data_IF_645205676022
#
_entry.id   IF_645205676022
#
_cell.length_a   1.000
_cell.length_b   1.000
_cell.length_c   1.000
_cell.angle_alpha   90.00
_cell.angle_beta   90.00
_cell.angle_gamma   90.00
#
_symmetry.space_group_name_H-M   'P 1'
#
loop_
_entity.id
_entity.type
_entity.pdbx_description
1 polymer ?
#
# COMPACT_ATOMS: atom_id res chain seq x y z
N UNK A 1 6.90 -10.25 -32.53
CA UNK A 1 5.58 -10.35 -33.40
C UNK A 1 6.14 -11.35 -34.41
N UNK A 2 6.65 -11.90 -34.84
CA UNK A 2 6.66 -11.97 -36.61
C UNK A 2 7.32 -13.45 -36.26
N UNK A 3 7.44 -14.01 -35.68
CA UNK A 3 7.57 -15.32 -34.94
C UNK A 3 6.72 -16.08 -34.43
N UNK A 4 6.77 -17.54 -34.60
CA UNK A 4 5.99 -18.62 -34.10
C UNK A 4 6.49 -18.52 -32.25
N UNK A 5 5.91 -19.14 -31.64
CA UNK A 5 6.07 -19.54 -30.35
C UNK A 5 7.29 -20.33 -29.56
N UNK A 6 7.86 -21.27 -30.63
CA UNK A 6 8.95 -22.01 -30.39
C UNK A 6 10.04 -20.65 -30.93
N UNK A 7 9.99 -20.32 -31.84
CA UNK A 7 10.85 -19.29 -32.24
C UNK A 7 11.20 -17.70 -31.24
N UNK A 8 9.92 -16.95 -30.72
CA UNK A 8 10.35 -16.66 -29.63
C UNK A 8 11.11 -16.73 -28.18
N UNK A 9 10.94 -18.22 -27.88
CA UNK A 9 11.32 -18.60 -27.11
C UNK A 9 12.93 -19.26 -27.12
N UNK A 10 12.64 -19.70 -28.07
CA UNK A 10 14.11 -20.01 -28.44
C UNK A 10 15.17 -18.76 -29.11
N UNK A 11 14.64 -17.64 -29.39
CA UNK A 11 15.64 -16.23 -29.79
C UNK A 11 16.83 -16.39 -29.09
N UNK A 12 16.73 -15.99 -28.00
CA UNK A 12 17.75 -15.71 -26.82
C UNK A 12 18.98 -16.99 -26.77
N UNK A 13 18.12 -17.97 -26.74
CA UNK A 13 19.38 -19.45 -26.65
C UNK A 13 20.19 -19.20 -28.07
N UNK A 14 19.23 -19.21 -29.24
CA UNK A 14 19.81 -18.88 -30.84
C UNK A 14 20.98 -18.04 -30.66
N UNK A 15 20.70 -16.27 -30.23
CA UNK A 15 22.19 -15.64 -30.18
C UNK A 15 23.09 -16.18 -29.71
N UNK A 16 22.87 -16.62 -27.97
CA UNK A 16 23.53 -17.44 -27.15
C UNK A 16 24.25 -18.68 -27.82
N UNK A 17 24.37 -18.53 -29.28
CA UNK A 17 24.62 -19.71 -30.15
C UNK A 17 24.62 -21.27 -28.85
N UNK A 18 23.54 -21.41 -28.50
CA UNK A 18 23.56 -22.96 -28.11
C UNK A 18 23.20 -24.07 -29.23
N UNK A 19 23.59 -25.06 -28.67
CA UNK A 19 23.56 -26.26 -30.11
C UNK A 19 21.64 -26.33 -29.76
N UNK A 20 21.61 -26.87 -31.29
CA UNK A 20 20.01 -27.29 -31.85
C UNK A 20 19.46 -27.94 -30.54
N UNK A 21 19.77 -29.18 -30.64
CA UNK A 21 19.62 -30.11 -29.97
C UNK A 21 19.53 -29.65 -28.12
N UNK A 22 20.13 -28.53 -27.83
CA UNK A 22 19.95 -28.16 -26.33
C UNK A 22 18.40 -27.31 -26.77
N UNK A 23 18.45 -26.54 -27.61
CA UNK A 23 17.63 -25.13 -27.52
C UNK A 23 16.17 -26.18 -27.57
N UNK A 24 15.86 -27.07 -28.41
CA UNK A 24 15.03 -27.76 -28.83
C UNK A 24 14.16 -28.35 -26.92
N UNK A 25 15.02 -28.92 -26.44
CA UNK A 25 15.07 -29.38 -25.06
C UNK A 25 14.60 -28.43 -23.84
N UNK A 26 15.19 -27.23 -24.18
CA UNK A 26 14.88 -25.99 -23.32
C UNK A 26 13.83 -25.72 -23.78
N UNK A 27 13.28 -25.24 -24.99
CA UNK A 27 12.22 -24.64 -25.14
C UNK A 27 10.71 -25.77 -24.70
N UNK A 28 10.94 -27.04 -24.97
CA UNK A 28 9.94 -27.40 -24.57
C UNK A 28 10.03 -27.72 -23.40
N UNK A 29 10.66 -28.10 -22.94
CA UNK A 29 10.84 -27.45 -21.27
C UNK A 29 9.98 -26.42 -20.52
N UNK A 30 10.74 -25.35 -21.12
CA UNK A 30 9.51 -24.08 -20.60
C UNK A 30 7.79 -24.03 -20.78
N UNK A 31 8.07 -24.63 -22.27
CA UNK A 31 6.85 -24.47 -22.76
C UNK A 31 5.88 -25.68 -21.79
N UNK A 32 5.98 -26.78 -21.43
CA UNK A 32 5.66 -27.27 -20.28
C UNK A 32 5.30 -27.32 -18.92
N UNK A 33 6.53 -26.28 -18.44
CA UNK A 33 6.44 -25.62 -17.40
C UNK A 33 5.50 -24.03 -17.62
N UNK A 34 5.61 -23.44 -18.03
CA UNK A 34 4.41 -22.63 -18.45
C UNK A 34 2.73 -23.17 -18.59
N UNK A 35 2.41 -24.28 -18.90
CA UNK A 35 1.56 -25.00 -19.33
C UNK A 35 0.91 -24.86 -21.00
N UNK A 36 2.00 -24.63 -21.72
CA UNK A 36 2.00 -24.00 -23.29
C UNK A 36 2.63 -25.29 -23.96
N UNK A 37 1.78 -26.39 -24.03
CA UNK A 37 2.12 -27.41 -24.43
C UNK A 37 1.44 -27.62 -25.61
N UNK A 38 1.93 -27.90 -27.16
CA UNK A 38 1.04 -28.18 -28.36
C UNK A 38 0.68 -26.75 -28.87
N UNK A 39 1.56 -25.85 -28.34
CA UNK A 39 2.04 -24.29 -29.08
C UNK A 39 2.52 -23.32 -29.52
N UNK A 40 3.71 -24.63 -29.77
CA UNK A 40 4.93 -24.28 -30.01
C UNK A 40 4.82 -23.62 -31.78
N UNK A 41 3.90 -23.84 -32.54
CA UNK A 41 4.13 -23.85 -33.78
C UNK A 41 2.91 -22.72 -34.16
N UNK A 42 2.48 -22.14 -33.31
CA UNK A 42 1.21 -20.98 -33.35
C UNK A 42 1.51 -19.81 -33.15
N UNK A 43 1.46 -18.89 -33.99
CA UNK A 43 1.15 -17.52 -34.32
C UNK A 43 1.19 -16.64 -32.90
N UNK A 44 2.03 -16.06 -32.49
CA UNK A 44 1.61 -15.10 -30.76
C UNK A 44 0.74 -14.11 -30.82
N UNK A 45 0.68 -13.82 -32.41
CA UNK A 45 -0.67 -12.64 -32.44
C UNK A 45 -1.82 -13.16 -32.42
N UNK A 46 -1.86 -14.26 -32.48
CA UNK A 46 -3.01 -15.50 -32.32
C UNK A 46 -3.73 -15.98 -31.00
N UNK A 47 -2.40 -15.81 -30.03
CA UNK A 47 -2.63 -16.38 -29.31
C UNK A 47 -3.61 -15.11 -27.86
N UNK A 48 -4.65 -15.50 -27.15
CA UNK A 48 -4.85 -14.80 -25.61
C UNK A 48 -3.73 -13.88 -24.77
N UNK A 49 -4.14 -12.59 -23.89
CA UNK A 49 -3.18 -12.02 -23.51
C UNK A 49 -2.28 -12.79 -22.77
N UNK A 50 -2.84 -13.93 -21.73
CA UNK A 50 -2.68 -14.14 -20.68
C UNK A 50 -1.40 -15.59 -21.64
N UNK A 51 -1.88 -16.28 -22.64
CA UNK A 51 -0.90 -16.85 -23.37
C UNK A 51 -0.04 -16.24 -24.33
N UNK A 52 -0.19 -15.25 -24.52
CA UNK A 52 1.20 -14.20 -24.86
C UNK A 52 1.78 -13.91 -23.68
N UNK A 53 1.54 -13.21 -22.92
CA UNK A 53 1.97 -13.64 -21.29
C UNK A 53 2.80 -14.89 -20.90
N UNK A 54 2.33 -15.48 -21.11
CA UNK A 54 3.10 -17.15 -20.63
C UNK A 54 4.50 -17.70 -21.87
N UNK A 55 3.92 -16.98 -22.99
CA UNK A 55 5.32 -17.41 -23.91
C UNK A 55 6.29 -15.93 -23.76
N UNK A 56 6.41 -14.74 -23.38
CA UNK A 56 7.10 -13.62 -22.77
C UNK A 56 7.88 -14.36 -21.42
N UNK A 57 7.12 -14.67 -20.62
CA UNK A 57 7.91 -15.55 -19.23
C UNK A 57 8.63 -16.53 -19.73
N UNK A 58 7.99 -17.79 -20.40
CA UNK A 58 9.30 -18.93 -21.25
C UNK A 58 10.58 -18.27 -21.54
N UNK A 59 10.23 -17.26 -22.82
CA UNK A 59 11.08 -16.94 -23.35
C UNK A 59 12.33 -16.39 -22.14
N UNK A 60 12.22 -15.51 -21.52
CA UNK A 60 12.94 -15.09 -20.07
C UNK A 60 13.71 -16.62 -19.31
N UNK A 61 13.02 -17.47 -19.04
CA UNK A 61 13.37 -18.49 -17.72
C UNK A 61 13.84 -19.49 -19.15
N UNK A 62 13.54 -19.76 -20.72
CA UNK A 62 14.78 -20.20 -21.58
C UNK A 62 16.39 -20.36 -20.94
N UNK A 63 16.48 -19.03 -20.51
CA UNK A 63 18.19 -18.53 -20.89
C UNK A 63 18.93 -18.93 -19.29
N UNK A 64 17.53 -19.36 -18.22
CA UNK A 64 18.50 -20.28 -17.14
C UNK A 64 18.89 -18.57 -16.15
N UNK A 65 18.00 -17.46 -16.46
CA UNK A 65 18.62 -16.47 -15.26
C UNK A 65 18.99 -16.50 -13.90
N UNK A 66 19.37 -16.05 -13.14
CA UNK A 66 19.75 -16.22 -11.65
C UNK A 66 18.93 -15.23 -11.13
N UNK A 67 18.39 -13.92 -11.90
CA UNK A 67 16.93 -13.17 -11.71
C UNK A 67 16.57 -12.87 -12.69
N UNK A 68 14.92 -12.99 -12.63
CA UNK A 68 14.05 -12.71 -13.54
C UNK A 68 13.52 -11.22 -13.12
N UNK A 69 13.30 -10.27 -14.11
CA UNK A 69 12.83 -9.01 -13.93
C UNK A 69 11.15 -8.89 -14.41
N UNK A 70 10.44 -8.83 -13.62
CA UNK A 70 9.40 -8.65 -14.48
C UNK A 70 8.15 -7.58 -13.86
N UNK A 71 8.04 -6.57 -14.74
CA UNK A 71 7.45 -5.29 -14.72
C UNK A 71 6.03 -5.44 -15.29
N UNK A 72 5.18 -5.05 -14.72
CA UNK A 72 3.77 -5.02 -14.21
C UNK A 72 3.38 -6.10 -15.01
N UNK A 73 3.64 -7.49 -15.03
CA UNK A 73 3.42 -8.69 -15.65
C UNK A 73 1.60 -8.79 -16.27
N UNK A 74 1.23 -8.51 -14.92
CA UNK A 74 -0.68 -8.59 -15.01
C UNK A 74 -1.41 -7.64 -15.33
N UNK A 75 -0.58 -6.50 -15.29
CA UNK A 75 -1.67 -5.29 -16.05
C UNK A 75 -2.69 -4.93 -17.03
N UNK A 76 -2.41 -6.06 -17.71
CA UNK A 76 -2.89 -6.01 -19.33
C UNK A 76 -4.28 -7.27 -19.33
N UNK A 77 -4.31 -8.30 -18.06
CA UNK A 77 -5.11 -9.32 -17.47
C UNK A 77 -6.70 -8.86 -17.21
N UNK A 78 -7.47 -9.58 -17.86
CA UNK A 78 -8.79 -9.42 -16.48
C UNK A 78 -8.52 -9.80 -15.53
N UNK A 79 -9.77 -9.79 -14.63
CA UNK A 79 -9.41 -9.78 -13.22
C UNK A 79 -9.28 -11.44 -12.49
N UNK A 80 -10.15 -12.37 -13.72
CA UNK A 80 -9.83 -14.22 -13.55
C UNK A 80 -8.64 -14.54 -13.95
N UNK A 81 -8.63 -14.11 -14.85
CA UNK A 81 -7.00 -14.38 -15.58
C UNK A 81 -6.23 -14.11 -14.73
N UNK A 82 -5.91 -12.95 -14.26
CA UNK A 82 -4.88 -12.08 -13.57
C UNK A 82 -4.55 -13.21 -12.27
N UNK A 83 -5.98 -13.30 -11.10
CA UNK A 83 -5.60 -14.57 -10.57
C UNK A 83 -5.02 -15.73 -10.66
N UNK A 84 -5.33 -16.43 -11.94
CA UNK A 84 -5.09 -17.63 -12.47
C UNK A 84 -3.50 -17.63 -12.30
N UNK A 85 -3.21 -16.34 -13.19
CA UNK A 85 -1.81 -15.92 -13.67
C UNK A 85 -0.83 -16.11 -12.03
N UNK A 86 -1.40 -14.99 -11.17
CA UNK A 86 -0.84 -15.22 -9.90
C UNK A 86 -0.14 -16.76 -8.97
N UNK A 87 -1.42 -17.50 -9.47
CA UNK A 87 -1.49 -18.91 -8.39
C UNK A 87 -0.22 -19.84 -9.59
N UNK A 88 -0.08 -19.60 -10.87
CA UNK A 88 0.67 -19.86 -11.44
C UNK A 88 2.30 -19.64 -11.64
N UNK A 89 2.91 -18.16 -11.48
CA UNK A 89 3.75 -17.13 -11.23
C UNK A 89 4.33 -18.08 -10.18
N UNK A 90 3.23 -18.07 -8.91
CA UNK A 90 3.99 -18.25 -7.42
C UNK A 90 4.77 -19.99 -7.65
N UNK A 91 3.75 -20.69 -8.17
CA UNK A 91 4.34 -22.16 -8.29
C UNK A 91 5.47 -22.19 -9.56
N UNK A 92 5.87 -21.45 -10.29
CA UNK A 92 6.81 -20.93 -11.14
C UNK A 92 8.41 -20.81 -10.24
N UNK A 93 8.01 -19.67 -9.47
CA UNK A 93 8.82 -19.25 -8.17
C UNK A 93 9.21 -20.43 -7.64
N UNK A 94 8.20 -20.86 -7.59
CA UNK A 94 8.89 -22.27 -6.22
C UNK A 94 9.65 -23.49 -7.07
N UNK A 95 8.89 -23.58 -8.11
CA UNK A 95 9.72 -24.74 -9.26
C UNK A 95 11.09 -24.21 -9.39
N UNK A 96 11.47 -22.99 -10.05
CA UNK A 96 12.70 -22.60 -10.65
C UNK A 96 13.28 -22.36 -9.11
N UNK A 97 13.23 -21.98 -8.05
CA UNK A 97 14.08 -21.67 -6.74
C UNK A 97 15.40 -20.31 -7.59
N UNK A 98 14.91 -19.94 -8.29
CA UNK A 98 15.62 -18.32 -8.56
C UNK A 98 14.31 -16.74 -8.01
N UNK A 99 15.32 -15.71 -8.05
CA UNK A 99 15.07 -14.75 -7.29
C UNK A 99 13.86 -13.73 -8.50
N UNK A 100 12.63 -13.62 -8.06
CA UNK A 100 11.86 -12.76 -8.39
C UNK A 100 12.31 -11.15 -8.22
N UNK A 101 12.22 -10.21 -9.37
CA UNK A 101 11.81 -8.95 -9.00
C UNK A 101 10.52 -8.78 -9.87
N UNK A 102 9.25 -8.45 -8.83
CA UNK A 102 8.28 -7.83 -9.26
C UNK A 102 7.92 -6.89 -9.15
N UNK A 103 7.40 -6.12 -10.51
CA UNK A 103 7.26 -4.70 -10.05
C UNK A 103 5.69 -4.87 -10.51
N UNK A 104 5.00 -3.89 -9.87
CA UNK A 104 3.20 -3.71 -9.67
C UNK A 104 2.89 -2.84 -8.59
N UNK A 105 1.84 -1.80 -9.29
CA UNK A 105 1.12 -1.01 -8.86
C UNK A 105 -0.12 -1.69 -7.37
N UNK A 106 -0.67 -3.16 -8.08
CA UNK A 106 -1.88 -3.75 -7.27
C UNK A 106 -0.35 -4.03 -5.96
N UNK A 107 -1.72 -3.70 -5.16
CA UNK A 107 -1.35 -3.89 -3.76
C UNK A 107 -1.63 -5.53 -3.36
N UNK A 108 -2.62 -6.36 -3.83
CA UNK A 108 -3.00 -7.45 -3.97
C UNK A 108 -2.10 -8.42 -4.17
N UNK A 109 -1.36 -8.03 -5.64
CA UNK A 109 -0.49 -9.07 -6.30
C UNK A 109 1.07 -9.03 -5.26
N UNK A 110 1.34 -7.76 -4.94
CA UNK A 110 2.26 -7.39 -3.87
C UNK A 110 2.54 -8.08 -2.34
N UNK A 111 0.95 -8.31 -1.91
CA UNK A 111 1.19 -9.11 -0.87
C UNK A 111 0.92 -10.28 -1.06
N UNK A 112 0.57 -10.51 -2.18
CA UNK A 112 -0.17 -12.17 -1.93
C UNK A 112 1.27 -12.80 -2.93
N UNK A 113 2.12 -12.74 -4.28
CA UNK A 113 3.40 -12.96 -4.62
C UNK A 113 4.31 -12.93 -3.98
N UNK A 114 4.42 -11.76 -3.01
CA UNK A 114 6.10 -11.23 -2.64
C UNK A 114 6.59 -12.31 -1.18
N UNK A 115 7.43 -12.65 -1.08
CA UNK A 115 8.46 -12.94 0.38
C UNK A 115 9.03 -11.59 0.89
N UNK A 116 9.32 -10.77 0.21
CA UNK A 116 9.92 -9.04 0.48
C UNK A 116 9.01 -8.35 -0.11
N UNK A 117 8.53 -6.70 0.44
CA UNK A 117 7.81 -6.07 -0.24
C UNK A 117 9.10 -4.82 0.14
N UNK A 118 9.11 -4.11 -1.11
CA UNK A 118 9.69 -2.58 -1.48
C UNK A 118 8.80 -1.74 -1.32
N UNK A 119 8.02 -0.78 -0.66
CA UNK A 119 7.20 0.18 -0.66
C UNK A 119 8.40 1.52 -1.34
N UNK A 120 7.50 1.85 -2.54
CA UNK A 120 8.61 3.22 -3.26
C UNK A 120 7.91 4.58 -3.60
N UNK A 121 7.99 5.86 -2.98
CA UNK A 121 7.54 6.64 -3.43
C UNK A 121 8.42 7.71 -3.88
N UNK A 122 8.12 8.99 -4.79
CA UNK A 122 9.34 10.18 -5.39
C UNK A 122 10.42 9.30 -5.42
N UNK A 123 11.06 7.60 -5.70
CA UNK A 123 12.14 7.10 -6.07
C UNK A 123 12.39 6.96 -5.12
N UNK A 124 12.08 7.37 -3.84
CA UNK A 124 12.53 6.61 -2.71
C UNK A 124 12.07 5.71 -1.73
N UNK A 125 13.15 4.98 -1.27
CA UNK A 125 12.41 3.52 -0.61
C UNK A 125 11.63 4.02 0.46
N UNK A 126 10.08 3.82 0.79
CA UNK A 126 9.29 4.50 2.25
C UNK A 126 9.69 3.34 3.31
N UNK A 127 9.43 1.97 2.77
CA UNK A 127 9.59 0.95 3.81
C UNK A 127 10.01 -0.58 3.56
N UNK A 128 10.79 -1.14 3.49
CA UNK A 128 11.08 -2.89 2.99
C UNK A 128 10.89 -3.94 4.01
N UNK A 129 9.93 -4.65 4.35
CA UNK A 129 9.59 -5.63 4.78
C UNK A 129 8.63 -7.24 4.28
N UNK A 130 8.54 -8.17 5.30
CA UNK A 130 7.32 -8.94 4.63
C UNK A 130 6.10 -8.51 4.31
N UNK A 131 5.32 -9.19 3.76
CA UNK A 131 3.68 -8.75 3.63
C UNK A 131 3.18 -8.52 4.94
N UNK A 132 2.99 -9.07 5.75
CA UNK A 132 2.75 -8.98 6.77
C UNK A 132 2.99 -7.68 7.94
N UNK A 133 4.63 -7.70 7.49
CA UNK A 133 4.88 -6.26 8.45
C UNK A 133 4.78 -5.27 7.48
N UNK A 134 4.38 -5.13 6.45
CA UNK A 134 4.14 -4.36 5.86
C UNK A 134 2.53 -3.42 5.84
N UNK A 135 1.77 -4.67 5.70
CA UNK A 135 0.30 -4.54 6.15
C UNK A 135 -0.30 -4.05 7.70
N UNK A 136 0.63 -4.94 8.68
CA UNK A 136 0.03 -4.38 10.46
C UNK A 136 1.14 -3.26 10.72
N UNK A 137 2.78 -3.30 10.14
CA UNK A 137 3.46 -2.21 11.05
C UNK A 137 3.81 -1.60 10.02
N UNK A 138 3.09 -0.41 9.45
CA UNK A 138 3.43 0.18 8.30
C UNK A 138 4.18 1.37 9.04
N UNK A 139 5.06 2.10 8.31
CA UNK A 139 6.36 3.16 9.41
C UNK A 139 5.95 4.37 9.20
N UNK A 140 4.89 4.19 8.01
CA UNK A 140 4.11 5.76 7.56
C UNK A 140 2.93 5.90 6.83
N UNK A 141 2.65 6.90 7.31
CA UNK A 141 0.82 7.19 6.99
C UNK A 141 0.33 6.95 5.45
N UNK A 142 1.97 7.06 4.24
CA UNK A 142 1.73 7.09 2.79
C UNK A 142 1.97 5.75 2.80
N UNK A 143 2.59 4.65 3.21
CA UNK A 143 2.30 3.20 3.50
C UNK A 143 1.06 2.66 3.50
N UNK A 144 0.43 3.37 4.91
CA UNK A 144 -0.66 2.59 5.40
C UNK A 144 -1.86 2.82 4.43
N UNK A 145 -1.97 3.75 4.15
CA UNK A 145 -2.95 4.21 2.89
C UNK A 145 -2.92 3.35 1.45
N UNK A 146 -1.15 3.55 1.07
CA UNK A 146 -0.86 2.68 -0.52
C UNK A 146 -1.12 0.83 -0.21
N UNK A 147 -0.97 0.49 0.75
CA UNK A 147 -1.50 -0.82 1.09
C UNK A 147 -3.04 -1.53 1.19
N UNK A 148 -3.40 -0.47 1.63
CA UNK A 148 -4.96 -0.94 2.10
C UNK A 148 -6.39 -0.23 2.53
N UNK A 149 -6.87 0.42 2.37
CA UNK A 149 -8.12 1.06 2.77
C UNK A 149 -7.58 1.10 4.57
N UNK A 150 -7.54 2.45 4.93
CA UNK A 150 -7.11 3.07 6.52
C UNK A 150 -7.82 3.93 7.25
N UNK A 151 -8.53 4.10 8.12
CA UNK A 151 -8.88 5.32 8.62
C UNK A 151 -7.80 5.88 9.33
N UNK A 152 -7.20 7.06 8.50
CA UNK A 152 -6.12 7.88 8.85
C UNK A 152 -6.34 9.06 9.74
N UNK A 153 -6.19 9.18 11.04
CA UNK A 153 -6.70 10.28 11.62
C UNK A 153 -5.69 10.84 12.46
N UNK A 154 -5.88 11.92 12.88
CA UNK A 154 -4.76 12.85 13.53
C UNK A 154 -5.00 12.62 14.82
N UNK A 155 -3.94 12.33 15.53
CA UNK A 155 -4.37 12.10 16.91
C UNK A 155 -3.10 12.38 17.89
N UNK A 156 -3.34 12.39 19.40
CA UNK A 156 -2.01 12.84 20.43
C UNK A 156 -1.67 11.76 21.40
N UNK A 157 -0.15 11.32 20.96
CA UNK A 157 0.12 10.39 22.18
C UNK A 157 -0.17 11.13 23.48
N UNK A 158 -0.72 10.90 24.17
CA UNK A 158 -0.86 11.65 25.66
C UNK A 158 0.17 10.84 26.68
N UNK A 159 0.52 10.25 26.55
CA UNK A 159 1.49 8.87 27.20
C UNK A 159 1.70 7.85 26.64
N UNK A 160 2.85 7.24 26.56
CA UNK A 160 2.87 5.60 26.51
C UNK A 160 2.06 4.47 26.77
N UNK A 161 1.52 4.33 25.59
CA UNK A 161 0.10 3.48 25.61
C UNK A 161 -0.94 4.16 25.63
N UNK A 162 -1.05 4.99 25.76
CA UNK A 162 -2.64 6.07 25.33
C UNK A 162 -2.09 7.36 24.37
N UNK A 163 -3.02 6.95 23.45
CA UNK A 163 -3.52 7.69 22.73
C UNK A 163 -4.81 8.30 22.64
N UNK A 164 -4.83 9.66 22.18
CA UNK A 164 -6.25 10.45 21.76
C UNK A 164 -6.44 10.76 20.04
N UNK A 165 -7.70 9.97 19.87
CA UNK A 165 -8.26 10.26 18.48
C UNK A 165 -9.79 10.54 18.35
N UNK A 166 -10.12 10.88 17.46
CA UNK A 166 -11.45 11.62 17.39
C UNK A 166 -12.34 11.97 18.39
N UNK A 167 -11.61 12.09 19.41
CA UNK A 167 -12.21 12.93 20.59
C UNK A 167 -12.50 12.08 21.97
N UNK A 168 -11.48 11.14 21.85
CA UNK A 168 -11.84 10.15 23.02
C UNK A 168 -10.48 9.15 23.00
N UNK A 169 -10.22 8.75 24.09
CA UNK A 169 -8.79 8.51 24.68
C UNK A 169 -8.45 6.86 24.94
N UNK A 170 -7.88 6.35 24.10
CA UNK A 170 -7.76 4.86 23.83
C UNK A 170 -6.48 4.03 24.03
N UNK A 171 -6.85 3.28 24.55
CA UNK A 171 -5.09 2.16 25.37
C UNK A 171 -4.85 1.71 23.86
N UNK A 172 -3.40 2.03 23.25
CA UNK A 172 -2.53 1.48 22.72
C UNK A 172 -1.52 0.16 23.11
N UNK A 173 -0.75 0.22 21.92
CA UNK A 173 0.51 -1.11 22.14
C UNK A 173 1.93 -0.44 22.29
N UNK A 174 1.98 0.75 21.53
CA UNK A 174 2.92 1.50 20.87
C UNK A 174 3.39 2.76 22.21
N UNK A 175 4.65 2.67 22.19
CA UNK A 175 5.33 3.28 23.32
C UNK A 175 6.89 4.21 22.55
N UNK A 176 7.12 4.94 23.66
CA UNK A 176 8.60 5.69 22.96
C UNK A 176 8.17 6.87 21.93
N UNK A 177 6.90 7.67 22.04
CA UNK A 177 6.61 8.95 21.12
C UNK A 177 6.36 10.10 22.15
N UNK A 178 6.91 9.74 23.33
CA UNK A 178 6.77 10.78 24.03
C UNK A 178 5.22 11.46 24.22
N UNK A 179 5.80 12.23 25.52
CA UNK A 179 4.04 13.05 26.30
C UNK A 179 4.03 13.87 25.50
N UNK A 180 2.18 14.12 24.64
CA UNK A 180 1.47 14.82 24.20
C UNK A 180 1.93 15.59 22.81
N UNK A 181 2.46 14.09 22.15
CA UNK A 181 2.96 14.20 20.91
C UNK A 181 1.85 14.61 19.58
N UNK A 182 1.84 15.10 19.49
CA UNK A 182 1.12 14.44 17.91
C UNK A 182 1.51 14.12 16.94
N UNK A 183 1.02 12.70 16.85
CA UNK A 183 0.81 11.74 16.00
C UNK A 183 -0.04 11.41 14.87
N UNK A 184 -0.13 10.61 13.78
CA UNK A 184 -0.51 10.04 12.51
C UNK A 184 -1.47 8.28 13.32
N UNK A 185 -2.47 8.16 13.47
CA UNK A 185 -3.01 7.07 13.81
C UNK A 185 -3.66 6.11 13.06
N UNK A 186 -3.43 5.12 12.55
CA UNK A 186 -4.01 4.25 11.44
C UNK A 186 -4.91 3.14 12.02
N UNK A 187 -6.21 3.12 11.80
CA UNK A 187 -6.96 1.86 12.08
C UNK A 187 -7.71 1.43 10.85
N UNK A 188 -7.37 0.09 10.66
CA UNK A 188 -8.12 -0.54 9.93
C UNK A 188 -9.67 -0.75 9.69
N UNK A 189 -9.84 -0.33 8.50
CA UNK A 189 -11.62 -0.51 8.53
C UNK A 189 -12.21 -2.10 9.34
N UNK A 190 -11.60 -2.93 9.05
CA UNK A 190 -12.18 -4.39 9.68
C UNK A 190 -11.92 -4.25 10.68
N UNK A 191 -11.17 -3.68 11.68
CA UNK A 191 -10.18 -3.49 13.27
C UNK A 191 -11.19 -2.77 13.79
N UNK A 192 -12.42 -2.28 13.06
CA UNK A 192 -13.49 -1.29 13.97
C UNK A 192 -14.68 -2.28 14.01
N UNK A 193 -14.83 -2.45 15.63
CA UNK A 193 -16.09 -3.64 15.79
C UNK A 193 -17.33 -3.02 15.96
N UNK A 194 -18.57 -3.15 14.87
CA UNK A 194 -19.43 -2.25 15.16
C UNK A 194 -20.85 -3.50 15.87
N UNK A 195 -21.29 -2.71 17.15
CA UNK A 195 -22.16 -3.65 17.67
C UNK A 195 -23.57 -2.48 17.45
N UNK A 196 -24.99 -3.27 17.45
CA UNK A 196 -25.93 -2.75 17.85
C UNK A 196 -26.08 -2.08 18.96
N UNK A 197 -25.75 -2.36 20.18
CA UNK A 197 -26.06 -2.10 21.97
C UNK A 197 -24.73 -0.95 21.94
N UNK A 198 -24.96 -0.35 22.92
CA UNK A 198 -24.59 0.90 23.30
C UNK A 198 -23.70 0.85 24.37
N UNK A 199 -24.31 0.08 25.09
CA UNK A 199 -23.82 -0.61 26.13
C UNK A 199 -22.11 -1.59 26.22
N UNK A 200 -20.88 -0.90 26.74
CA UNK A 200 -20.28 -1.38 26.66
C UNK A 200 -19.05 -1.28 25.49
N UNK A 201 -19.76 0.13 24.60
CA UNK A 201 -18.94 0.30 23.47
C UNK A 201 -18.00 1.46 24.09
N UNK A 202 -16.75 1.49 23.51
CA UNK A 202 -15.73 2.51 23.59
C UNK A 202 -16.44 4.17 23.25
N UNK A 203 -17.21 4.22 22.29
CA UNK A 203 -17.73 5.34 21.28
C UNK A 203 -18.97 4.87 20.64
N UNK A 204 -19.72 5.86 20.23
CA UNK A 204 -20.62 5.58 19.74
C UNK A 204 -20.77 6.57 18.46
N UNK A 205 -21.04 6.01 16.84
CA UNK A 205 -21.41 6.68 16.15
C UNK A 205 -22.97 6.46 15.09
N UNK A 206 -23.16 6.99 14.20
CA UNK A 206 -24.08 6.96 13.30
C UNK A 206 -23.80 6.46 12.03
N UNK A 207 -24.84 5.53 11.70
CA UNK A 207 -24.47 4.81 10.05
C UNK A 207 -24.77 5.87 9.00
N UNK A 208 -24.16 6.37 8.43
CA UNK A 208 -24.36 7.08 7.46
C UNK A 208 -24.63 6.43 6.05
N UNK A 209 -24.03 5.66 5.83
CA UNK A 209 -24.48 4.83 3.97
C UNK A 209 -23.46 3.17 5.04
N UNK A 210 -24.78 1.87 3.86
CA UNK A 210 -23.85 0.58 4.35
C UNK A 210 -24.11 0.09 2.97
N UNK A 211 -23.02 -0.22 2.22
CA UNK A 211 -22.92 -0.58 0.80
C UNK A 211 -22.17 -1.96 0.67
N UNK A 212 -23.11 -3.32 0.27
CA UNK A 212 -22.43 -4.25 0.45
C UNK A 212 -21.10 -4.66 -0.92
N UNK A 213 -20.11 -5.30 -0.32
CA UNK A 213 -19.13 -5.41 -1.45
C UNK A 213 -18.77 -6.47 -2.26
N UNK A 214 -19.65 -7.92 -1.86
CA UNK A 214 -19.90 -8.97 -2.11
C UNK A 214 -19.16 -9.81 -1.43
N UNK A 215 -18.52 -10.03 -0.18
CA UNK A 215 -17.71 -10.99 0.93
C UNK A 215 -18.18 -9.81 2.51
N UNK A 216 -18.07 -8.43 2.35
CA UNK A 216 -18.21 -7.78 3.30
C UNK A 216 -19.11 -6.43 3.07
N UNK A 217 -19.80 -5.84 4.09
CA UNK A 217 -20.40 -4.49 4.11
C UNK A 217 -19.23 -3.60 4.41
N UNK A 218 -19.21 -2.29 3.60
CA UNK A 218 -18.52 -1.01 3.65
C UNK A 218 -19.28 -0.36 4.28
N UNK A 219 -19.31 0.16 5.50
CA UNK A 219 -19.75 1.36 5.88
C UNK A 219 -19.19 2.60 6.57
N UNK A 220 -19.69 3.69 6.24
CA UNK A 220 -19.34 5.00 6.62
C UNK A 220 -20.71 5.59 8.00
N UNK A 221 -19.69 5.76 9.05
CA UNK A 221 -20.07 6.48 9.88
C UNK A 221 -19.87 7.68 10.60
N UNK A 222 -20.61 8.34 11.06
CA UNK A 222 -20.45 9.76 12.05
C UNK A 222 -20.23 9.21 13.25
N UNK A 223 -19.41 9.86 13.86
CA UNK A 223 -19.09 9.40 15.33
C UNK A 223 -19.98 10.25 16.44
N UNK A 224 -19.49 10.40 17.53
CA UNK A 224 -20.36 11.38 18.50
C UNK A 224 -19.46 12.65 18.46
N UNK A 225 -18.60 12.67 17.75
CA UNK A 225 -17.48 13.97 18.41
C UNK A 225 -17.57 14.66 16.50
N UNK A 226 -18.41 13.26 15.36
CA UNK A 226 -18.21 14.37 14.25
C UNK A 226 -16.98 14.07 12.98
N UNK A 227 -16.57 13.04 13.97
CA UNK A 227 -15.16 12.34 12.55
C UNK A 227 -16.10 11.04 11.55
N UNK A 228 -15.90 11.05 10.48
CA UNK A 228 -16.02 10.32 9.38
C UNK A 228 -15.21 9.25 10.18
N UNK A 229 -15.58 7.65 10.50
CA UNK A 229 -14.83 6.47 9.79
C UNK A 229 -15.34 5.39 8.47
N UNK A 230 -14.20 4.78 8.38
CA UNK A 230 -15.13 3.14 7.78
C UNK A 230 -14.62 2.31 8.22
N UNK A 231 -15.49 1.42 8.31
CA UNK A 231 -16.11 0.19 8.74
C UNK A 231 -16.18 -0.71 7.77
N UNK A 232 -15.41 -1.88 7.96
CA UNK A 232 -15.73 -3.40 7.62
C UNK A 232 -16.27 -4.41 8.20
N UNK A 233 -17.42 -5.03 8.20
CA UNK A 233 -17.70 -6.06 8.94
C UNK A 233 -18.75 -6.84 8.17
N UNK A 234 -19.13 -7.68 8.25
CA UNK A 234 -20.12 -8.93 7.73
C UNK A 234 -21.64 -9.01 7.94
N UNK A 235 -22.17 -8.04 8.74
CA UNK A 235 -23.10 -7.86 9.16
C UNK A 235 -23.48 -6.73 8.52
N UNK A 236 -24.34 -6.62 8.28
CA UNK A 236 -25.08 -5.13 7.73
C UNK A 236 -26.05 -3.97 8.75
N UNK A 237 -25.74 -2.52 8.93
CA UNK A 237 -26.24 -1.85 9.45
C UNK A 237 -27.19 -0.75 8.98
N UNK A 238 -28.66 -1.45 9.89
CA UNK A 238 -29.59 0.30 8.85
C UNK A 238 -28.77 1.69 8.72
N UNK A 239 -28.77 2.44 7.60
CA UNK A 239 -28.58 4.03 7.81
C UNK A 239 -29.30 4.60 9.09
N UNK A 240 -28.95 5.21 9.19
CA UNK A 240 -29.59 6.28 10.52
C UNK A 240 -29.39 5.78 11.74
N UNK A 241 -29.29 4.45 11.78
CA UNK A 241 -29.24 3.57 13.23
C UNK A 241 -28.01 4.32 14.37
N UNK A 242 -27.72 4.35 15.36
CA UNK A 242 -26.99 4.52 16.51
C UNK A 242 -26.26 3.38 16.71
N UNK A 243 -24.88 3.24 16.63
CA UNK A 243 -23.97 2.14 16.74
C UNK A 243 -22.91 2.07 17.91
N UNK A 244 -22.73 1.22 19.13
CA UNK A 244 -21.42 1.18 19.52
C UNK A 244 -20.31 0.63 18.57
N UNK A 245 -19.12 1.48 19.06
CA UNK A 245 -17.80 1.22 18.26
C UNK A 245 -16.86 0.64 19.62
N UNK A 246 -15.94 -0.32 19.11
CA UNK A 246 -14.87 -1.16 19.94
C UNK A 246 -13.63 -0.91 19.25
N UNK A 247 -12.34 -0.26 19.23
CA UNK A 247 -11.00 -0.55 18.63
C UNK A 247 -10.13 -1.20 19.98
N UNK A 248 -9.37 -2.42 19.44
CA UNK A 248 -8.61 -3.28 20.44
C UNK A 248 -7.03 -2.54 20.50
N UNK A 249 -6.78 -2.62 21.35
CA UNK A 249 -5.00 -1.69 21.71
C UNK A 249 -4.13 -2.28 20.82
N UNK A 250 -3.96 -3.26 19.95
CA UNK A 250 -3.48 -4.01 19.18
C UNK A 250 -3.68 -3.52 18.03
N UNK A 251 -4.65 -3.32 17.71
CA UNK A 251 -5.55 -2.71 16.09
C UNK A 251 -5.12 -1.68 16.15
N UNK A 252 -4.76 -0.74 16.73
CA UNK A 252 -4.36 0.97 16.90
C UNK A 252 -2.67 0.86 16.57
N UNK A 253 -2.55 1.65 15.43
CA UNK A 253 -1.46 1.66 15.05
C UNK A 253 -0.72 3.38 15.18
N UNK A 254 0.66 4.25 15.65
CA UNK A 254 0.27 4.69 15.94
C UNK A 254 1.74 5.33 15.08
N UNK A 255 1.80 6.51 14.37
CA UNK A 255 2.98 6.61 13.67
C UNK A 255 3.12 8.15 13.85
N UNK A 256 4.62 8.88 13.90
CA UNK A 256 5.39 9.57 13.77
C UNK A 256 4.43 10.71 12.40
N UNK A 257 4.02 11.68 12.88
CA UNK A 257 3.49 12.41 12.02
C UNK A 257 4.42 12.86 10.98
N UNK A 258 4.82 12.84 10.30
CA UNK A 258 5.22 13.12 8.49
C UNK A 258 5.08 14.84 8.65
N UNK A 259 6.15 15.57 8.74
CA UNK A 259 6.33 16.97 8.96
C UNK A 259 5.37 17.68 7.79
N UNK A 260 4.43 17.90 7.36
CA UNK A 260 3.77 18.57 6.20
C UNK A 260 4.80 20.16 6.25
N UNK A 261 5.40 20.56 7.35
CA UNK A 261 6.19 21.69 7.17
C UNK A 261 7.42 21.96 7.07
N UNK A 262 8.02 22.35 6.91
CA UNK A 262 9.35 23.01 7.21
C UNK A 262 9.65 23.90 8.62
N UNK A 263 10.32 23.69 9.52
CA UNK A 263 10.09 25.13 10.47
C UNK A 263 12.12 25.61 10.42
N UNK A 264 11.84 26.81 10.55
CA UNK A 264 13.20 27.80 10.46
C UNK A 264 13.12 29.04 11.79
N UNK A 265 13.81 28.94 12.38
CA UNK A 265 14.27 30.25 12.94
C UNK A 265 13.73 31.79 12.17
N UNK A 266 13.21 32.16 12.56
CA UNK A 266 12.73 33.68 12.13
C UNK A 266 12.96 34.26 13.26
N UNK A 267 12.83 35.96 13.10
CA UNK A 267 13.03 37.26 13.73
C UNK A 267 11.56 37.90 13.03
N UNK A 268 11.13 38.17 14.04
CA UNK A 268 9.62 38.95 13.53
C UNK A 268 10.00 40.57 13.15
N UNK A 269 9.75 40.44 11.63
CA UNK A 269 10.05 42.27 11.29
C UNK A 269 9.06 43.18 11.70
N UNK A 270 7.93 42.93 12.23
CA UNK A 270 6.62 44.00 11.77
C UNK A 270 5.09 42.94 12.00
N UNK A 271 4.91 43.84 12.45
CA UNK A 271 3.26 43.19 12.21
C UNK A 271 2.56 42.11 11.45
N UNK A 272 3.30 41.93 10.28
CA UNK A 272 3.08 41.44 9.25
C UNK A 272 3.64 40.69 8.12
N UNK A 273 5.61 40.89 9.16
CA UNK A 273 5.93 40.29 8.19
C UNK A 273 7.63 39.42 9.54
N UNK A 274 7.67 38.29 8.70
CA UNK A 274 8.91 37.63 9.64
C UNK A 274 10.23 37.36 8.37
N UNK A 275 11.20 37.51 9.28
CA UNK A 275 12.55 37.32 8.38
C UNK A 275 13.16 35.66 8.66
N UNK A 276 13.42 34.90 7.83
CA UNK A 276 14.08 33.75 7.98
C UNK A 276 14.89 33.33 6.29
N UNK A 277 15.45 32.51 6.58
CA UNK A 277 16.49 32.29 5.71
C UNK A 277 16.94 33.67 4.46
N UNK A 278 17.03 34.90 5.26
CA UNK A 278 17.72 36.05 5.05
C UNK A 278 16.70 36.82 3.62
N UNK A 279 15.58 36.37 3.56
CA UNK A 279 14.38 36.90 3.15
C UNK A 279 13.22 37.40 4.22
N UNK A 280 12.64 38.50 3.97
CA UNK A 280 11.37 38.75 4.17
C UNK A 280 10.05 38.17 3.69
N UNK A 281 9.43 37.41 4.90
CA UNK A 281 8.37 36.85 4.10
C UNK A 281 6.52 37.26 4.74
N UNK A 282 5.89 37.85 4.74
CA UNK A 282 4.33 38.09 4.85
C UNK A 282 4.09 36.79 5.56
N UNK A 283 3.72 37.17 7.03
CA UNK A 283 3.03 36.46 7.86
C UNK A 283 1.82 37.39 8.42
N UNK A 284 0.75 35.88 9.26
CA UNK A 284 -0.46 36.08 9.33
C UNK A 284 -0.56 37.26 10.56
N UNK A 285 -0.89 38.34 10.50
CA UNK A 285 -1.42 39.61 11.35
C UNK A 285 -1.74 39.37 12.83
N UNK A 286 -1.63 39.42 13.76
CA UNK A 286 -2.41 39.41 15.31
C UNK A 286 -1.24 38.17 15.74
N UNK A 287 -0.17 37.33 15.81
CA UNK A 287 0.75 36.75 16.69
C UNK A 287 1.29 37.38 17.29
N UNK A 288 0.76 38.17 17.85
CA UNK A 288 1.21 39.02 19.19
C UNK A 288 2.56 39.17 19.42
N UNK A 289 3.68 38.87 18.85
CA UNK A 289 5.04 39.42 19.05
C UNK A 289 5.23 40.73 18.58
N UNK A 290 6.43 40.94 19.40
CA UNK A 290 7.50 42.34 18.53
C UNK A 290 8.28 42.46 17.89
N UNK A 291 8.22 43.48 16.91
CA UNK A 291 9.83 43.42 15.90
C UNK A 291 10.95 43.06 16.60
N UNK A 292 11.66 42.16 16.39
CA UNK A 292 12.57 41.35 17.20
C UNK A 292 12.98 40.39 17.99
N UNK A 293 11.54 39.81 18.28
CA UNK A 293 11.38 38.73 18.76
C UNK A 293 11.47 37.10 17.92
N UNK A 294 12.33 36.17 18.47
CA UNK A 294 13.11 35.07 17.66
C UNK A 294 11.55 34.31 17.68
N UNK A 295 11.11 33.75 16.88
CA UNK A 295 10.14 32.83 16.64
C UNK A 295 10.21 31.52 15.74
N UNK A 296 9.70 30.87 15.84
CA UNK A 296 9.54 29.47 14.97
C UNK A 296 8.47 29.72 13.69
N UNK A 297 9.24 29.84 12.48
CA UNK A 297 8.08 29.67 11.00
C UNK A 297 8.04 28.27 10.50
N UNK A 298 6.54 27.95 10.85
CA UNK A 298 6.22 26.80 10.06
C UNK A 298 6.04 26.92 8.80
N UNK A 299 6.55 26.66 7.33
CA UNK A 299 6.35 26.70 6.57
C UNK A 299 5.13 25.55 5.66
N UNK A 300 4.12 25.60 5.69
CA UNK A 300 3.35 24.06 5.43
C UNK A 300 3.25 24.12 3.80
N UNK A 301 3.34 22.90 3.10
CA UNK A 301 3.65 22.80 1.57
C UNK A 301 2.13 22.24 1.40
N UNK A 302 1.88 23.03 0.30
CA UNK A 302 0.29 22.82 -0.20
C UNK A 302 0.57 21.61 -1.15
N UNK A 303 -0.13 20.63 -0.75
CA UNK A 303 -0.44 19.66 -1.64
C UNK A 303 -1.16 19.99 -2.98
#
# INVERSE_FOLDING_TARGET
>A
PHLDVYENIAFGLKLQKVPADEIDKRVMKVLKMVSMTDYEDRDVESLSGGQQQRVAIARAIANQPKVLLLDEPLAALDLKMRKDMQIELKEMHRKLGITFIYVTHDQEEALTLSDTIIVMNEGKIQQIGTPTDIYNEPQNSFVADFIGESNILNGKMVKDRLVEFVGHEFECVDEGFGENVDVDVVVRPEDIYIMNRLEGAQFTAKVKSCTFKGVHYEMFVDTDKGYELMIQDYNAFEPESEVGLIIRPADIQVMHKERTCNTFEGEIVDESHVKFLDNDFECQEGHGCAPGDKVTVEVQFSR
#
